data_IF_955758686344
#
_entry.id   IF_955758686344
#
_cell.length_a   1.000
_cell.length_b   1.000
_cell.length_c   1.000
_cell.angle_alpha   90.00
_cell.angle_beta   90.00
_cell.angle_gamma   90.00
#
_symmetry.space_group_name_H-M   'P 1'
#
loop_
_entity.id
_entity.type
_entity.pdbx_description
1 polymer ?
#
# COMPACT_ATOMS: atom_id res chain seq x y z
N UNK A 1 -35.98 15.39 9.02
CA UNK A 1 -35.21 14.83 10.61
C UNK A 1 -33.66 15.50 10.73
N UNK A 2 -33.13 16.03 11.79
CA UNK A 2 -31.92 16.04 12.05
C UNK A 2 -31.24 15.12 12.46
N UNK A 3 -29.73 15.00 12.83
CA UNK A 3 -29.14 14.16 12.95
C UNK A 3 -29.35 13.66 14.90
N UNK A 4 -29.60 14.48 15.51
CA UNK A 4 -30.19 14.55 16.67
C UNK A 4 -31.63 14.40 17.32
N UNK A 5 -32.57 14.72 16.25
CA UNK A 5 -33.81 13.89 16.35
C UNK A 5 -33.65 12.67 16.29
N UNK A 6 -33.30 11.69 15.08
CA UNK A 6 -32.96 10.67 15.58
C UNK A 6 -32.11 9.63 16.59
N UNK A 7 -31.47 10.20 16.61
CA UNK A 7 -30.51 9.83 18.09
C UNK A 7 -31.92 9.68 19.22
N UNK A 8 -32.38 11.15 19.07
CA UNK A 8 -33.82 10.59 20.28
C UNK A 8 -34.37 9.77 20.26
N UNK A 9 -34.62 9.47 19.17
CA UNK A 9 -35.76 8.36 19.02
C UNK A 9 -35.10 7.19 19.09
N UNK A 10 -33.79 7.09 18.63
CA UNK A 10 -33.29 5.65 18.97
C UNK A 10 -33.16 5.35 20.43
N UNK A 11 -32.72 6.10 21.20
CA UNK A 11 -32.69 6.58 23.08
C UNK A 11 -34.15 6.08 23.20
N UNK A 12 -35.11 6.61 22.39
CA UNK A 12 -36.50 6.17 23.16
C UNK A 12 -37.71 5.09 22.77
N UNK A 13 -36.40 4.05 22.13
CA UNK A 13 -36.66 2.70 21.73
C UNK A 13 -37.15 2.69 20.01
N UNK A 14 -36.86 3.26 19.37
CA UNK A 14 -36.60 3.13 17.78
C UNK A 14 -35.81 2.34 17.21
N UNK A 15 -35.42 1.40 17.05
CA UNK A 15 -33.98 0.58 16.31
C UNK A 15 -34.66 0.98 14.82
N UNK A 16 -35.41 1.33 14.02
CA UNK A 16 -35.40 2.13 13.01
C UNK A 16 -34.86 2.97 12.63
N UNK A 17 -34.62 4.28 14.04
CA UNK A 17 -34.10 5.34 13.73
C UNK A 17 -32.61 5.42 13.38
N UNK A 18 -32.10 4.33 13.92
CA UNK A 18 -30.34 3.92 14.17
C UNK A 18 -30.06 3.84 12.60
N UNK A 19 -30.48 2.77 11.56
CA UNK A 19 -31.06 2.73 10.01
C UNK A 19 -31.01 4.44 9.49
N UNK A 20 -31.88 4.81 9.69
CA UNK A 20 -31.81 5.97 8.84
C UNK A 20 -30.85 6.82 9.16
N UNK A 21 -30.31 6.90 10.25
CA UNK A 21 -29.34 7.87 10.76
C UNK A 21 -27.85 7.15 9.90
N UNK A 22 -27.55 5.74 10.01
CA UNK A 22 -27.01 5.59 9.47
C UNK A 22 -26.63 5.89 8.31
N UNK A 23 -27.66 5.82 7.10
CA UNK A 23 -28.16 6.27 5.75
C UNK A 23 -27.78 7.42 5.41
N UNK A 24 -28.33 8.74 6.40
CA UNK A 24 -27.95 10.20 6.09
C UNK A 24 -26.24 10.73 6.68
N UNK A 25 -25.77 9.74 7.77
CA UNK A 25 -24.11 9.83 7.66
C UNK A 25 -23.41 8.89 6.82
N UNK A 26 -23.85 7.97 5.80
CA UNK A 26 -22.60 7.60 4.44
C UNK A 26 -21.67 8.43 4.38
N UNK A 27 -22.36 9.12 3.72
CA UNK A 27 -21.83 10.46 2.55
C UNK A 27 -20.07 10.88 3.70
N UNK A 28 -20.67 11.35 4.75
CA UNK A 28 -19.73 11.72 5.76
C UNK A 28 -18.26 10.75 5.85
N UNK A 29 -18.69 9.13 6.79
CA UNK A 29 -17.95 7.91 6.44
C UNK A 29 -17.07 7.70 5.56
N UNK A 30 -17.89 7.75 4.14
CA UNK A 30 -17.31 7.46 2.82
C UNK A 30 -15.91 8.65 2.62
N UNK A 31 -16.74 10.32 2.65
CA UNK A 31 -15.37 11.27 2.22
C UNK A 31 -14.04 10.82 3.61
N UNK A 32 -14.52 10.04 5.26
CA UNK A 32 -13.00 10.42 6.03
C UNK A 32 -12.39 8.79 5.21
N UNK A 33 -13.37 8.04 5.01
CA UNK A 33 -12.38 6.55 4.05
C UNK A 33 -11.47 6.93 3.10
N UNK A 34 -12.11 8.04 2.36
CA UNK A 34 -11.37 8.34 0.96
C UNK A 34 -9.95 9.03 1.51
N UNK A 35 -9.83 9.91 2.88
CA UNK A 35 -9.23 10.71 3.33
C UNK A 35 -8.30 9.87 3.76
N UNK A 36 -8.58 9.11 4.56
CA UNK A 36 -7.93 8.30 5.64
C UNK A 36 -6.94 6.69 4.19
N UNK A 37 -7.69 6.62 3.07
CA UNK A 37 -7.24 5.79 2.31
C UNK A 37 -5.70 6.99 1.67
N UNK A 38 -6.10 7.83 1.12
CA UNK A 38 -5.22 9.04 0.63
C UNK A 38 -3.86 8.77 1.39
N UNK A 39 -3.94 9.16 2.69
CA UNK A 39 -2.93 9.26 3.46
C UNK A 39 -1.73 8.28 3.63
N UNK A 40 -2.66 6.84 3.35
CA UNK A 40 -2.10 5.41 3.25
C UNK A 40 -1.32 5.06 1.61
N UNK A 41 -1.52 6.09 0.76
CA UNK A 41 -0.96 6.09 -0.56
C UNK A 41 -2.21 5.42 -1.25
N UNK A 42 -2.49 4.50 -0.51
CA UNK A 42 -3.87 3.80 -1.24
C UNK A 42 -4.19 3.94 -2.59
N UNK A 43 -4.48 5.33 -2.79
CA UNK A 43 -4.90 5.90 -3.83
C UNK A 43 -4.47 6.13 -5.10
N UNK A 44 -2.65 6.09 -4.41
CA UNK A 44 -1.34 6.62 -5.18
C UNK A 44 -0.97 5.53 -6.55
N UNK A 45 -1.29 4.36 -5.75
CA UNK A 45 -1.09 3.21 -7.02
C UNK A 45 -1.87 2.90 -8.26
N UNK A 46 -3.69 3.52 -7.55
CA UNK A 46 -4.55 3.65 -8.73
C UNK A 46 -4.41 4.36 -10.10
N UNK A 47 -3.01 6.08 -9.85
CA UNK A 47 -2.54 6.73 -10.90
C UNK A 47 -1.61 5.65 -11.45
N UNK A 48 -1.14 5.11 -11.26
CA UNK A 48 0.42 4.17 -11.42
C UNK A 48 -0.17 2.89 -12.56
N UNK A 49 -1.50 2.24 -12.12
CA UNK A 49 -1.89 1.02 -12.38
C UNK A 49 -3.36 0.98 -12.55
N UNK A 50 -3.83 1.70 -13.19
CA UNK A 50 -5.16 1.98 -13.12
C UNK A 50 -6.34 1.02 -13.29
N UNK A 51 -5.98 -0.28 -13.88
CA UNK A 51 -6.38 -1.74 -14.45
C UNK A 51 -6.14 -2.95 -13.10
N UNK A 52 -5.09 -2.46 -12.13
CA UNK A 52 -5.25 -3.91 -11.51
C UNK A 52 -5.69 -3.22 -10.07
N UNK A 53 -5.22 -1.39 -9.70
CA UNK A 53 -5.48 -1.24 -8.34
C UNK A 53 -7.02 -0.66 -8.39
N UNK A 54 -7.66 -0.42 -9.25
CA UNK A 54 -9.35 -0.42 -9.03
C UNK A 54 -10.21 -1.16 -8.02
N UNK A 55 -10.12 -2.81 -8.25
CA UNK A 55 -10.50 -3.55 -7.18
C UNK A 55 -10.14 -3.43 -5.78
N UNK A 56 -8.79 -3.29 -5.49
CA UNK A 56 -8.02 -3.60 -4.48
C UNK A 56 -8.72 -1.78 -3.65
N UNK A 57 -8.55 -1.01 -4.42
CA UNK A 57 -8.73 0.36 -3.47
C UNK A 57 -9.88 0.74 -3.01
N UNK A 58 -11.20 -0.51 -4.15
CA UNK A 58 -12.39 -0.05 -3.94
C UNK A 58 -12.88 -0.83 -2.63
N UNK A 59 -12.06 -2.79 -2.32
CA UNK A 59 -12.20 -4.00 -1.63
C UNK A 59 -11.84 -2.67 -0.20
N UNK A 60 -10.26 -1.98 0.08
CA UNK A 60 -10.28 -1.06 1.31
C UNK A 60 -11.36 -0.54 1.03
N UNK A 61 -11.95 0.65 0.74
CA UNK A 61 -12.67 1.68 0.78
C UNK A 61 -14.12 1.08 1.40
N UNK A 62 -14.41 -0.30 1.05
CA UNK A 62 -15.58 -0.58 1.31
C UNK A 62 -15.35 -1.40 2.45
N UNK A 63 -14.26 -1.89 3.15
CA UNK A 63 -13.88 -2.24 4.26
C UNK A 63 -13.63 -0.80 5.51
N UNK A 64 -13.28 -0.15 5.28
CA UNK A 64 -13.03 1.66 5.60
C UNK A 64 -14.52 1.85 6.12
N UNK A 65 -15.90 1.73 5.12
CA UNK A 65 -16.65 2.14 4.98
C UNK A 65 -17.56 1.30 6.63
N UNK A 66 -17.39 -0.25 6.45
CA UNK A 66 -17.61 -0.89 7.55
C UNK A 66 -17.36 -0.74 8.83
N UNK A 67 -16.13 -0.18 8.93
CA UNK A 67 -15.49 -0.15 10.21
C UNK A 67 -16.09 1.45 10.53
N UNK A 68 -16.01 1.77 9.37
CA UNK A 68 -16.59 3.58 9.47
C UNK A 68 -18.31 3.06 10.83
N UNK A 69 -18.66 2.81 9.56
CA UNK A 69 -20.44 2.07 10.59
C UNK A 69 -20.36 1.46 11.75
N UNK A 70 -19.30 0.53 12.16
CA UNK A 70 -19.24 -0.15 13.14
C UNK A 70 -18.81 0.98 14.39
N UNK A 71 -17.93 1.95 13.69
CA UNK A 71 -17.51 2.82 15.15
C UNK A 71 -19.06 3.82 15.13
N UNK A 72 -19.36 4.46 14.80
CA UNK A 72 -20.68 5.17 14.42
C UNK A 72 -21.61 4.32 15.61
N UNK A 73 -22.30 3.07 14.86
CA UNK A 73 -23.23 1.95 16.12
C UNK A 73 -22.80 2.42 17.52
N UNK A 74 -21.42 1.89 17.45
CA UNK A 74 -20.72 1.60 18.81
C UNK A 74 -21.05 3.22 19.43
N UNK A 75 -20.90 4.55 19.05
CA UNK A 75 -20.62 5.58 19.65
C UNK A 75 -22.38 5.96 20.37
N UNK A 76 -23.01 5.98 18.95
CA UNK A 76 -24.37 6.19 19.70
C UNK A 76 -25.19 5.22 21.05
N UNK A 77 -24.78 3.84 20.61
CA UNK A 77 -25.06 2.76 21.41
C UNK A 77 -24.39 3.18 22.94
N UNK A 78 -22.93 4.16 23.04
CA UNK A 78 -22.43 3.71 24.43
C UNK A 78 -23.10 5.16 25.17
N UNK A 79 -24.26 6.07 24.32
CA UNK A 79 -24.96 7.05 24.78
C UNK A 79 -23.66 8.40 25.43
N UNK A 80 -22.22 8.21 24.67
CA UNK A 80 -21.93 9.11 24.80
C UNK A 80 -22.13 10.71 24.60
N UNK A 81 -22.80 10.25 23.46
CA UNK A 81 -22.63 11.96 22.92
C UNK A 81 -23.62 13.04 23.37
N UNK A 82 -23.07 13.91 23.50
CA UNK A 82 -23.75 15.16 23.98
C UNK A 82 -24.08 16.30 22.95
N UNK A 83 -25.44 16.57 22.57
CA UNK A 83 -25.89 17.35 21.73
C UNK A 83 -25.21 18.83 21.82
N UNK A 84 -25.34 19.00 23.51
CA UNK A 84 -24.84 20.69 23.50
C UNK A 84 -23.65 20.79 23.31
N UNK A 85 -22.89 19.65 23.19
CA UNK A 85 -21.35 20.37 23.49
C UNK A 85 -20.45 20.56 21.31
N UNK A 86 -21.31 19.62 20.76
CA UNK A 86 -20.77 19.77 18.88
C UNK A 86 -22.09 18.67 18.84
N UNK A 87 -21.94 19.07 17.37
CA UNK A 87 -23.11 18.90 16.15
C UNK A 87 -22.20 17.69 15.79
N UNK A 88 -23.56 16.27 16.03
CA UNK A 88 -22.72 14.84 15.84
C UNK A 88 -21.57 14.40 14.83
N UNK A 89 -21.04 15.23 13.99
CA UNK A 89 -20.48 15.06 12.87
C UNK A 89 -18.98 15.20 13.31
N UNK A 90 -19.21 16.90 14.30
CA UNK A 90 -17.95 17.34 14.71
C UNK A 90 -17.57 16.48 15.46
N UNK A 91 -18.52 15.56 16.41
CA UNK A 91 -18.24 14.31 17.52
C UNK A 91 -17.51 13.24 16.64
N UNK A 92 -18.45 12.67 15.53
CA UNK A 92 -17.80 11.35 15.15
C UNK A 92 -16.53 11.14 14.33
N UNK A 93 -16.05 12.62 13.51
CA UNK A 93 -15.02 12.76 13.15
C UNK A 93 -13.88 12.23 13.21
N UNK A 94 -13.59 12.37 14.76
CA UNK A 94 -11.96 11.78 15.21
C UNK A 94 -12.24 10.64 15.50
N UNK A 95 -13.46 10.25 16.05
CA UNK A 95 -13.38 8.54 16.18
C UNK A 95 -13.18 7.26 15.24
N UNK A 96 -14.29 8.33 14.06
CA UNK A 96 -14.22 7.73 13.06
C UNK A 96 -12.76 7.38 12.18
N UNK A 97 -12.36 8.84 12.18
CA UNK A 97 -11.14 8.70 11.53
C UNK A 97 -9.92 7.88 12.08
N UNK A 98 -10.01 7.80 13.68
CA UNK A 98 -9.12 7.26 14.21
C UNK A 98 -9.22 5.48 14.32
N UNK A 99 -10.65 4.96 14.08
CA UNK A 99 -10.44 3.39 13.61
C UNK A 99 -10.78 3.57 12.38
N UNK A 100 -10.16 4.37 11.28
CA UNK A 100 -10.23 3.41 9.94
C UNK A 100 -9.03 3.55 9.99
N UNK A 101 -8.00 4.78 10.39
CA UNK A 101 -6.45 4.77 10.44
C UNK A 101 -5.84 3.31 11.39
N UNK A 102 -6.49 3.42 12.28
CA UNK A 102 -6.21 2.15 12.98
C UNK A 102 -6.03 0.85 12.23
N UNK A 103 -7.33 0.64 11.13
CA UNK A 103 -7.75 -0.58 10.33
C UNK A 103 -6.62 -0.70 9.86
N UNK A 104 -6.23 0.69 8.60
CA UNK A 104 -5.03 0.74 7.92
C UNK A 104 -4.02 -0.08 8.38
N UNK A 105 -3.40 0.66 9.74
CA UNK A 105 -2.23 0.44 10.36
C UNK A 105 -2.14 -0.93 10.39
N UNK A 106 -3.09 -1.62 10.42
CA UNK A 106 -2.82 -3.39 10.70
C UNK A 106 -3.13 -4.40 9.62
N UNK A 107 -3.92 -3.57 8.93
CA UNK A 107 -4.53 -4.72 7.70
C UNK A 107 -3.51 -4.17 6.45
N UNK A 108 -2.97 -2.97 5.96
CA UNK A 108 -2.46 -2.54 4.89
C UNK A 108 -0.56 -2.66 5.23
N UNK A 109 0.20 -3.47 4.81
CA UNK A 109 1.30 -3.93 5.09
C UNK A 109 1.60 -5.44 5.10
N UNK A 110 2.81 -5.56 4.40
CA UNK A 110 3.46 -7.04 4.79
C UNK A 110 4.09 -7.18 6.02
N UNK A 111 4.31 -6.23 6.65
CA UNK A 111 5.18 -6.24 7.81
C UNK A 111 4.60 -5.23 8.98
N UNK A 112 4.05 -5.61 10.07
CA UNK A 112 3.64 -4.59 11.56
C UNK A 112 4.96 -3.75 11.27
N UNK A 113 4.83 -2.49 11.23
CA UNK A 113 5.70 -1.60 11.49
C UNK A 113 5.29 -0.74 12.76
N UNK A 114 6.28 -0.40 13.77
CA UNK A 114 5.72 0.40 14.91
C UNK A 114 5.12 1.55 14.70
N UNK A 115 3.93 2.37 15.26
CA UNK A 115 3.59 3.54 15.17
C UNK A 115 4.34 4.52 13.89
N UNK A 116 5.42 5.44 14.98
CA UNK A 116 6.12 5.55 14.29
C UNK A 116 7.17 5.74 13.27
N UNK A 117 7.42 4.52 12.85
CA UNK A 117 7.95 3.92 11.45
C UNK A 117 6.81 4.09 10.42
N UNK A 118 5.73 3.62 10.77
CA UNK A 118 4.72 3.62 9.65
C UNK A 118 4.24 5.39 9.82
N UNK A 119 4.80 6.16 10.80
CA UNK A 119 4.29 7.66 10.50
C UNK A 119 5.51 7.93 9.37
N UNK A 120 6.55 7.85 9.60
CA UNK A 120 8.25 8.21 8.88
C UNK A 120 7.52 7.56 7.17
N UNK A 121 7.33 5.62 7.37
CA UNK A 121 7.02 5.48 5.86
C UNK A 121 6.43 6.61 5.26
N UNK A 122 5.09 6.53 5.59
CA UNK A 122 3.76 7.69 4.92
C UNK A 122 4.72 8.90 4.60
N UNK A 123 5.37 9.72 5.02
CA UNK A 123 6.00 10.93 5.41
C UNK A 123 7.06 11.00 4.29
N UNK A 124 7.95 9.72 4.06
CA UNK A 124 8.73 9.92 3.37
C UNK A 124 8.20 9.55 1.91
N UNK A 125 7.23 8.23 1.67
CA UNK A 125 6.45 8.06 0.17
C UNK A 125 5.69 9.31 -0.59
N UNK A 126 5.34 10.14 0.82
CA UNK A 126 4.40 11.04 0.27
C UNK A 126 5.35 12.51 -0.86
N UNK A 127 6.77 12.58 0.15
CA UNK A 127 7.67 13.36 -0.41
C UNK A 127 8.50 13.37 -1.67
N UNK A 128 8.52 11.56 -1.67
CA UNK A 128 9.08 10.28 -2.73
C UNK A 128 7.78 10.64 -3.94
N UNK A 129 6.48 10.61 -3.92
CA UNK A 129 5.92 9.86 -4.85
C UNK A 129 4.92 11.54 -5.29
N UNK A 130 4.66 12.63 -4.44
CA UNK A 130 3.85 13.75 -4.23
C UNK A 130 4.36 14.70 -5.00
N UNK A 131 5.57 14.90 -3.92
CA UNK A 131 6.05 15.86 -4.00
C UNK A 131 7.41 16.11 -5.28
N UNK A 132 7.63 14.57 -5.57
CA UNK A 132 8.84 14.32 -6.17
C UNK A 132 10.36 15.07 -5.86
N UNK A 133 10.50 14.61 -4.34
CA UNK A 133 11.56 14.52 -4.01
C UNK A 133 12.75 13.64 -4.45
N UNK A 134 14.12 13.64 -4.57
CA UNK A 134 14.74 12.35 -4.52
C UNK A 134 15.07 12.29 -2.89
N UNK A 135 15.78 11.01 -2.88
CA UNK A 135 16.24 10.30 -1.34
C UNK A 135 17.17 11.10 -0.60
N UNK A 136 18.05 11.68 -1.64
CA UNK A 136 18.79 12.89 -0.49
C UNK A 136 17.95 13.65 0.30
N UNK A 137 17.49 14.79 -1.06
CA UNK A 137 16.35 15.75 -0.38
C UNK A 137 15.59 15.60 0.92
N UNK A 138 14.82 14.47 0.79
CA UNK A 138 14.02 14.08 1.27
C UNK A 138 15.24 13.72 3.08
N UNK A 139 16.02 12.65 2.58
CA UNK A 139 16.93 12.13 4.07
C UNK A 139 17.47 14.02 4.86
N UNK A 140 18.08 14.86 3.96
CA UNK A 140 17.96 16.11 4.78
C UNK A 140 16.68 16.76 5.53
N UNK A 141 15.81 16.84 4.53
CA UNK A 141 14.74 17.27 5.61
C UNK A 141 13.95 16.83 6.53
N UNK A 142 14.17 15.17 6.18
CA UNK A 142 14.07 14.67 7.97
C UNK A 142 14.44 14.31 8.99
N UNK A 143 16.10 14.89 8.33
CA UNK A 143 17.02 14.06 9.35
C UNK A 143 16.96 12.83 9.60
N UNK A 144 16.99 11.78 8.44
CA UNK A 144 17.02 10.62 8.47
C UNK A 144 18.07 9.97 7.61
N UNK A 145 18.95 8.70 7.79
CA UNK A 145 19.69 8.37 6.58
C UNK A 145 19.05 7.85 5.42
N UNK A 146 19.78 8.77 4.67
CA UNK A 146 19.36 8.37 2.95
C UNK A 146 19.31 6.84 3.20
N UNK A 147 19.89 5.40 3.63
CA UNK A 147 19.68 4.35 3.42
C UNK A 147 18.31 3.92 4.08
N UNK A 148 17.80 4.74 4.89
CA UNK A 148 16.52 4.71 5.66
C UNK A 148 15.54 5.17 4.83
N UNK A 149 15.50 6.15 3.93
CA UNK A 149 14.50 6.64 2.96
C UNK A 149 14.54 5.78 1.94
N UNK A 150 15.48 5.50 1.12
CA UNK A 150 15.61 4.02 -0.17
C UNK A 150 14.56 2.86 0.49
N UNK A 151 14.84 2.51 2.30
CA UNK A 151 14.18 1.49 2.57
C UNK A 151 12.45 1.85 2.56
N UNK A 152 12.14 2.90 3.05
CA UNK A 152 10.70 3.39 3.56
C UNK A 152 10.31 3.62 1.65
N UNK A 153 10.71 4.36 0.80
CA UNK A 153 10.39 4.26 -0.77
C UNK A 153 9.82 3.20 -0.71
N UNK A 154 11.11 1.84 -0.63
CA UNK A 154 10.63 0.83 -1.22
C UNK A 154 9.53 0.26 -0.28
N UNK A 155 8.96 0.34 0.81
CA UNK A 155 8.31 0.08 1.39
C UNK A 155 6.81 -0.21 1.00
N UNK A 156 6.61 -1.46 0.55
CA UNK A 156 5.43 -1.68 -0.48
C UNK A 156 4.24 -1.92 0.80
N UNK A 157 3.21 -1.48 0.82
CA UNK A 157 1.72 -1.28 1.38
C UNK A 157 0.90 -2.05 0.59
N UNK A 158 1.16 -2.81 -0.62
CA UNK A 158 0.29 -3.91 -1.71
C UNK A 158 1.01 -5.25 -2.02
N UNK A 159 0.09 -5.30 -1.49
CA UNK A 159 0.35 -6.89 -2.27
C UNK A 159 -0.76 -7.30 -3.35
N UNK A 160 0.22 -7.73 -4.19
CA UNK A 160 -0.52 -8.74 -5.40
C UNK A 160 -0.89 -10.23 -4.86
N UNK A 161 -1.60 -10.56 -5.33
CA UNK A 161 -2.13 -12.04 -4.34
C UNK A 161 -1.34 -13.05 -5.90
N UNK A 162 -1.22 -14.06 -5.72
CA UNK A 162 -0.46 -14.66 -6.92
C UNK A 162 -1.28 -14.97 -8.09
N UNK A 163 -2.94 -15.35 -7.39
CA UNK A 163 -3.61 -14.96 -8.98
C UNK A 163 -3.58 -14.21 -9.86
N UNK A 164 -3.46 -12.91 -8.94
CA UNK A 164 -3.42 -11.19 -9.55
C UNK A 164 -2.76 -11.08 -11.06
N UNK A 165 -0.92 -11.97 -10.83
CA UNK A 165 0.20 -12.38 -11.53
C UNK A 165 -0.08 -13.62 -12.69
N UNK A 166 -1.30 -14.22 -12.51
CA UNK A 166 -1.94 -15.10 -13.65
C UNK A 166 -2.92 -14.85 -14.93
N UNK A 167 -3.01 -14.50 -15.93
CA UNK A 167 -3.98 -14.56 -17.08
C UNK A 167 -4.95 -14.46 -16.67
N UNK A 168 -6.35 -14.24 -16.67
CA UNK A 168 -7.77 -14.49 -16.81
C UNK A 168 -7.78 -15.48 -17.88
N UNK A 169 -8.84 -16.86 -17.08
CA UNK A 169 -8.62 -17.88 -18.20
C UNK A 169 -8.04 -18.90 -18.24
N UNK A 170 -6.57 -18.57 -17.14
CA UNK A 170 -5.68 -19.74 -16.83
C UNK A 170 -6.21 -20.79 -16.10
N UNK A 171 -5.97 -21.97 -15.86
CA UNK A 171 -7.07 -23.26 -15.71
C UNK A 171 -5.72 -24.41 -14.58
N UNK A 172 -4.55 -23.53 -14.36
CA UNK A 172 -3.71 -24.38 -14.34
C UNK A 172 -3.49 -23.64 -12.38
N UNK A 173 -2.54 -24.56 -12.48
CA UNK A 173 -2.25 -23.68 -10.91
C UNK A 173 -1.28 -22.55 -10.67
N UNK A 174 -1.23 -21.18 -10.07
CA UNK A 174 -0.80 -19.92 -10.47
C UNK A 174 0.66 -20.36 -10.10
N UNK A 175 1.08 -21.18 -8.54
CA UNK A 175 2.05 -21.43 -8.02
C UNK A 175 2.90 -21.85 -9.09
N UNK A 176 2.61 -22.78 -9.72
CA UNK A 176 3.28 -23.92 -10.83
C UNK A 176 3.71 -22.77 -11.44
N UNK A 177 3.19 -21.99 -12.41
CA UNK A 177 3.15 -20.67 -13.62
C UNK A 177 5.00 -19.98 -13.09
N UNK A 178 4.69 -19.59 -11.47
CA UNK A 178 5.31 -18.83 -10.79
C UNK A 178 6.55 -18.90 -10.26
N UNK A 179 6.40 -20.42 -10.08
CA UNK A 179 7.46 -20.59 -8.76
C UNK A 179 8.49 -21.17 -9.93
N UNK A 180 8.79 -21.30 -11.02
CA UNK A 180 9.67 -21.89 -12.10
C UNK A 180 10.56 -20.96 -12.04
N UNK A 181 9.96 -19.37 -12.14
CA UNK A 181 10.55 -18.08 -12.37
C UNK A 181 11.23 -17.81 -10.70
N UNK A 182 10.58 -18.20 -9.93
CA UNK A 182 10.86 -18.13 -8.49
C UNK A 182 11.82 -19.05 -8.36
N UNK A 183 12.04 -20.55 -8.28
CA UNK A 183 12.70 -21.89 -7.94
C UNK A 183 14.07 -21.66 -9.03
N UNK A 184 13.75 -21.52 -10.13
CA UNK A 184 14.63 -21.76 -10.70
C UNK A 184 16.16 -20.67 -11.06
N UNK A 185 15.64 -18.82 -10.19
CA UNK A 185 16.78 -18.68 -9.54
C UNK A 185 17.66 -19.33 -8.44
N UNK A 186 17.20 -20.84 -8.52
CA UNK A 186 17.99 -21.90 -7.75
C UNK A 186 19.04 -22.42 -8.26
N UNK A 187 19.55 -23.37 -7.56
CA UNK A 187 20.93 -24.07 -7.43
C UNK A 187 21.73 -24.10 -8.47
N UNK A 188 20.66 -24.90 -9.72
CA UNK A 188 20.81 -25.33 -10.96
C UNK A 188 21.87 -23.50 -11.82
N UNK A 189 20.42 -22.98 -11.68
CA UNK A 189 20.89 -21.44 -12.40
C UNK A 189 22.50 -21.07 -11.86
N UNK A 190 22.63 -20.95 -10.41
CA UNK A 190 23.72 -20.73 -9.94
C UNK A 190 24.77 -21.38 -9.79
N UNK A 191 24.59 -22.75 -10.20
CA UNK A 191 25.87 -23.79 -10.70
C UNK A 191 26.23 -23.57 -12.31
N UNK A 192 25.35 -22.98 -13.46
CA UNK A 192 25.35 -23.04 -14.44
C UNK A 192 26.03 -22.35 -14.71
N UNK A 193 25.12 -20.95 -14.07
CA UNK A 193 26.15 -19.56 -13.93
C UNK A 193 28.09 -19.58 -13.54
N UNK A 194 27.47 -20.46 -12.62
CA UNK A 194 29.60 -20.93 -12.29
C UNK A 194 30.16 -21.45 -13.25
N UNK A 195 29.28 -22.61 -13.87
CA UNK A 195 30.26 -23.51 -14.66
C UNK A 195 30.12 -22.86 -15.53
N UNK A 196 29.42 -21.89 -16.34
CA UNK A 196 29.82 -20.84 -17.84
C UNK A 196 30.93 -19.80 -17.83
N UNK A 197 31.18 -19.68 -16.44
CA UNK A 197 32.22 -18.60 -16.01
C UNK A 197 33.18 -19.24 -15.86
N UNK A 198 33.83 -20.05 -15.26
CA UNK A 198 35.04 -21.15 -15.01
C UNK A 198 35.18 -21.74 -16.50
N UNK A 199 34.19 -22.22 -17.48
CA UNK A 199 34.66 -22.49 -18.93
C UNK A 199 35.11 -20.74 -19.60
N UNK A 200 34.76 -20.03 -19.50
CA UNK A 200 35.05 -18.49 -20.08
C UNK A 200 35.88 -18.02 -19.71
N UNK A 201 36.50 -18.80 -18.24
CA UNK A 201 38.20 -18.29 -17.57
C UNK A 201 38.57 -18.91 -18.55
N UNK A 202 38.89 -20.04 -18.58
CA UNK A 202 39.38 -21.29 -19.39
C UNK A 202 39.87 -20.73 -21.01
N UNK A 203 38.68 -20.61 -21.26
CA UNK A 203 38.60 -19.95 -22.96
C UNK A 203 39.46 -18.65 -23.05
N UNK A 204 39.15 -17.97 -22.30
CA UNK A 204 40.17 -16.54 -22.10
C UNK A 204 41.31 -16.63 -21.65
N UNK A 205 42.03 -17.64 -20.72
CA UNK A 205 43.55 -18.20 -20.55
C UNK A 205 43.99 -18.62 -21.95
N UNK A 206 43.46 -19.17 -23.11
CA UNK A 206 43.84 -19.82 -24.35
C UNK A 206 43.68 -18.87 -25.14
N UNK A 207 43.05 -17.74 -25.39
CA UNK A 207 43.36 -16.45 -25.96
C UNK A 207 44.87 -16.09 -26.14
N UNK A 208 45.59 -15.55 -27.38
CA UNK A 208 46.81 -14.83 -27.20
C UNK A 208 46.28 -13.33 -26.67
N UNK A 209 47.83 -12.99 -25.72
CA UNK A 209 47.65 -11.80 -24.84
C UNK A 209 47.12 -10.16 -25.67
N UNK A 210 47.00 -10.16 -27.59
CA UNK A 210 46.62 -9.45 -28.02
C UNK A 210 44.95 -9.35 -27.91
N UNK A 211 44.10 -10.24 -27.90
CA UNK A 211 42.75 -10.73 -27.90
C UNK A 211 42.91 -10.57 -25.93
N UNK A 212 43.07 -10.73 -25.26
CA UNK A 212 42.95 -10.34 -23.72
C UNK A 212 42.64 -8.94 -23.40
N UNK A 213 43.05 -7.95 -24.18
CA UNK A 213 42.80 -6.65 -23.75
C UNK A 213 41.45 -5.97 -24.42
N UNK A 214 41.31 -7.01 -25.53
CA UNK A 214 39.93 -6.12 -25.95
C UNK A 214 38.27 -6.13 -25.15
N UNK A 215 38.78 -7.47 -24.23
CA UNK A 215 37.46 -7.91 -23.65
C UNK A 215 37.22 -7.28 -21.85
N UNK A 216 38.59 -5.95 -21.67
CA UNK A 216 38.71 -5.40 -20.81
C UNK A 216 37.80 -4.24 -20.24
N UNK A 217 37.10 -3.98 -21.47
CA UNK A 217 36.57 -2.62 -21.74
C UNK A 217 34.31 -3.29 -20.92
N UNK A 218 34.48 -2.20 -19.69
CA UNK A 218 33.47 -2.68 -18.66
C UNK A 218 31.74 -2.40 -20.06
N UNK A 219 31.45 -3.60 -20.53
CA UNK A 219 29.47 -3.18 -21.29
C UNK A 219 29.60 -2.01 -20.83
N UNK A 220 29.26 -0.90 -20.89
CA UNK A 220 28.75 0.27 -20.73
C UNK A 220 27.20 -0.34 -20.77
N UNK A 221 26.59 -0.58 -20.29
CA UNK A 221 25.02 -0.75 -19.40
C UNK A 221 24.56 0.71 -20.22
N UNK A 222 24.51 0.54 -21.17
CA UNK A 222 23.60 1.39 -21.90
C UNK A 222 22.02 1.48 -21.08
N UNK A 223 21.84 2.44 -20.38
CA UNK A 223 20.53 2.59 -19.61
C UNK A 223 19.24 2.56 -20.72
N UNK A 224 19.02 1.85 -21.79
CA UNK A 224 17.49 1.84 -22.44
C UNK A 224 16.17 1.35 -22.15
N UNK A 225 16.66 2.53 -20.65
CA UNK A 225 15.17 2.73 -20.24
C UNK A 225 14.63 4.11 -20.83
N UNK A 226 14.26 3.85 -22.06
CA UNK A 226 12.62 4.43 -22.25
C UNK A 226 12.16 4.14 -23.59
N UNK A 227 11.09 3.87 -23.71
CA UNK A 227 9.90 3.38 -24.37
C UNK A 227 9.43 1.72 -24.56
N UNK A 228 8.78 1.68 -23.39
CA UNK A 228 7.58 1.25 -23.66
C UNK A 228 6.36 1.00 -22.45
#
# INVERSE_FOLDING_TARGET
>A
MTNEQLIRQYYDGDEAALEKLYHKNIGLIRGIAKEAAAEFNCLIMEQHHPNQCSAYTKTILDDLCGEGAVELLTRIQSREYDESRAALTTYLYPHLRGRMTRWLEQNIGCMALSKNEMTAVRQVQRLYHVAWKDTGEIAEELGIPEARVSRYVRYNTHFLGVHDLVPEGYDGDPYERLMPGLLSASAERAVYRKVCIELLRELFDTLPKKDRTFSARPAACSDTRRQL
#
